data_IF_025311202860
#
_entry.id   IF_025311202860
#
_cell.length_a   1.000
_cell.length_b   1.000
_cell.length_c   1.000
_cell.angle_alpha   90.00
_cell.angle_beta   90.00
_cell.angle_gamma   90.00
#
_symmetry.space_group_name_H-M   'P 1'
#
loop_
_entity.id
_entity.type
_entity.pdbx_description
1 polymer ?
#
# COMPACT_ATOMS: atom_id res chain seq x y z
N UNK A 1 -19.32 6.44 -3.85
CA UNK A 1 -17.81 6.61 -4.35
C UNK A 1 -17.80 5.83 -5.12
N UNK A 2 -17.85 5.71 -6.90
CA UNK A 2 -17.71 4.82 -7.90
C UNK A 2 -16.04 4.67 -7.42
N UNK A 3 -15.19 3.35 -7.86
CA UNK A 3 -14.22 3.62 -7.80
C UNK A 3 -13.74 3.27 -9.55
N UNK A 4 -13.18 4.51 -9.98
CA UNK A 4 -12.67 4.64 -11.22
C UNK A 4 -11.25 3.84 -11.45
N UNK A 5 -11.25 3.21 -12.28
CA UNK A 5 -10.32 1.70 -12.50
C UNK A 5 -8.80 2.90 -13.05
N UNK A 6 -9.25 3.65 -14.22
CA UNK A 6 -9.01 4.22 -14.74
C UNK A 6 -8.22 5.49 -14.68
N UNK A 7 -8.63 6.41 -13.49
CA UNK A 7 -8.40 7.40 -12.80
C UNK A 7 -7.42 7.06 -11.80
N UNK A 8 -7.46 5.78 -11.17
CA UNK A 8 -6.69 5.48 -10.14
C UNK A 8 -4.96 5.30 -10.68
N UNK A 9 -5.36 4.32 -11.67
CA UNK A 9 -3.95 3.56 -12.55
C UNK A 9 -2.90 5.11 -13.45
N UNK A 10 -4.02 5.86 -13.36
CA UNK A 10 -3.34 6.90 -14.03
C UNK A 10 -2.31 7.89 -12.74
N UNK A 11 -2.74 8.11 -11.83
CA UNK A 11 -2.60 8.24 -10.81
C UNK A 11 -1.24 7.60 -10.10
N UNK A 12 -1.29 6.70 -10.24
CA UNK A 12 0.30 5.73 -10.30
C UNK A 12 1.12 6.36 -10.96
N UNK A 13 0.78 5.96 -12.49
CA UNK A 13 1.49 6.65 -13.59
C UNK A 13 2.26 7.83 -13.31
N UNK A 14 1.20 8.70 -12.85
CA UNK A 14 1.91 10.58 -12.61
C UNK A 14 3.04 10.49 -11.76
N UNK A 15 2.88 9.51 -10.36
CA UNK A 15 3.99 9.43 -9.47
C UNK A 15 4.96 8.79 -9.75
N UNK A 16 4.58 7.89 -10.56
CA UNK A 16 5.95 7.02 -10.76
C UNK A 16 6.87 8.01 -11.57
N UNK A 17 6.77 8.47 -12.28
CA UNK A 17 7.37 9.60 -13.55
C UNK A 17 8.79 10.06 -12.26
N UNK A 18 8.51 10.77 -11.30
CA UNK A 18 8.78 11.69 -10.53
C UNK A 18 10.28 10.37 -9.58
N UNK A 19 10.10 9.24 -10.02
CA UNK A 19 10.90 8.28 -8.69
C UNK A 19 12.16 7.70 -9.79
N UNK A 20 12.58 8.28 -10.57
CA UNK A 20 13.69 7.73 -11.19
C UNK A 20 14.69 8.94 -10.80
N UNK A 21 14.76 9.92 -9.96
CA UNK A 21 15.39 10.48 -9.09
C UNK A 21 16.27 9.70 -7.94
N UNK A 22 15.53 9.02 -7.85
CA UNK A 22 15.60 7.69 -6.40
C UNK A 22 16.06 6.64 -7.29
N UNK A 23 16.33 6.00 -8.17
CA UNK A 23 16.74 4.76 -8.53
C UNK A 23 15.69 4.73 -9.89
N UNK A 24 16.56 4.62 -11.15
CA UNK A 24 15.95 4.35 -12.45
C UNK A 24 14.88 3.06 -12.19
N UNK A 25 15.48 2.27 -11.46
CA UNK A 25 13.91 1.03 -11.17
C UNK A 25 12.61 1.19 -11.05
N UNK A 26 12.57 1.92 -10.10
CA UNK A 26 11.76 2.53 -9.19
C UNK A 26 10.39 2.66 -10.34
N UNK A 27 10.51 3.69 -11.18
CA UNK A 27 9.05 3.86 -12.14
C UNK A 27 8.58 2.93 -12.59
N UNK A 28 8.82 1.73 -13.47
CA UNK A 28 8.45 0.47 -13.61
C UNK A 28 7.74 -0.57 -12.39
N UNK A 29 8.43 -0.83 -11.78
CA UNK A 29 8.26 -1.46 -10.80
C UNK A 29 7.17 -0.84 -10.20
N UNK A 30 6.67 0.96 -9.97
CA UNK A 30 5.41 1.09 -9.10
C UNK A 30 4.56 1.23 -10.49
N UNK A 31 4.76 2.16 -11.63
CA UNK A 31 3.65 1.13 -12.49
C UNK A 31 3.18 0.11 -12.45
N UNK A 32 4.03 -1.31 -12.64
CA UNK A 32 3.44 -2.64 -12.39
C UNK A 32 2.44 -2.68 -10.86
N UNK A 33 3.04 -1.75 -9.83
CA UNK A 33 2.46 -2.49 -8.32
C UNK A 33 0.77 -1.41 -8.70
N UNK A 34 1.14 -0.59 -9.69
CA UNK A 34 -0.18 0.12 -9.52
C UNK A 34 -0.97 -0.34 -10.08
N UNK A 35 -1.15 -1.08 -11.47
CA UNK A 35 -1.56 -2.13 -12.23
C UNK A 35 -2.20 -3.15 -11.63
N UNK A 36 -1.39 -4.10 -10.38
CA UNK A 36 -1.84 -4.68 -9.88
C UNK A 36 -2.58 -4.15 -8.50
N UNK A 37 -2.45 -3.27 -8.07
CA UNK A 37 -3.44 -2.23 -6.81
C UNK A 37 -4.57 -1.94 -7.36
N UNK A 38 -4.85 -1.69 -9.12
CA UNK A 38 -6.25 -1.37 -9.56
C UNK A 38 -7.08 -2.31 -9.37
N UNK A 39 -6.15 -3.87 -10.07
CA UNK A 39 -6.96 -4.96 -10.22
C UNK A 39 -7.19 -5.77 -8.72
N UNK A 40 -6.47 -5.60 -7.90
CA UNK A 40 -6.90 -6.15 -6.48
C UNK A 40 -8.21 -5.37 -6.00
N UNK A 41 -8.00 -3.79 -5.99
CA UNK A 41 -9.19 -2.96 -5.52
C UNK A 41 -10.79 -3.70 -6.32
N UNK A 42 -10.39 -3.72 -7.36
CA UNK A 42 -11.52 -4.06 -8.38
C UNK A 42 -12.11 -5.40 -7.95
N UNK A 43 -11.29 -5.89 -7.49
CA UNK A 43 -11.54 -7.30 -6.90
C UNK A 43 -12.07 -7.51 -5.98
N UNK A 44 -11.83 -6.79 -4.87
CA UNK A 44 -11.88 -6.04 -3.53
C UNK A 44 -13.91 -5.81 -3.26
N UNK A 45 -13.45 -4.52 -4.52
CA UNK A 45 -15.21 -4.16 -4.56
C UNK A 45 -16.05 -5.04 -4.68
N UNK A 46 -15.43 -6.08 -6.13
CA UNK A 46 -16.97 -7.59 -6.41
C UNK A 46 -16.66 -8.16 -5.42
N UNK A 47 -15.99 -8.74 -4.37
CA UNK A 47 -16.21 -9.56 -3.45
C UNK A 47 -17.11 -9.10 -2.41
N UNK A 48 -16.90 -7.61 -2.20
CA UNK A 48 -17.76 -7.08 -1.27
C UNK A 48 -19.51 -6.91 -1.47
N UNK A 49 -19.26 -6.36 -2.76
CA UNK A 49 -20.68 -6.42 -3.38
C UNK A 49 -21.40 -8.43 -3.40
N UNK A 50 -20.42 -9.16 -4.00
CA UNK A 50 -20.87 -10.61 -3.80
C UNK A 50 -21.48 -11.15 -2.63
N UNK A 51 -20.56 -10.76 -1.50
CA UNK A 51 -20.81 -10.78 0.33
C UNK A 51 -21.70 -10.26 0.45
N UNK A 52 -22.06 -8.64 0.60
CA UNK A 52 -23.00 -7.50 1.12
C UNK A 52 -24.30 -8.04 0.42
N UNK A 53 -24.64 -8.06 -0.64
CA UNK A 53 -25.61 -7.53 -1.78
C UNK A 53 -26.53 -8.98 -2.26
N UNK A 54 -25.52 -9.65 -2.66
CA UNK A 54 -26.08 -11.11 -3.43
C UNK A 54 -25.71 -12.39 -2.44
N UNK A 55 -25.56 -11.94 -1.14
CA UNK A 55 -24.96 -13.36 -0.38
C UNK A 55 -24.94 -14.13 -0.71
N UNK A 56 -23.95 -13.67 -1.99
CA UNK A 56 -22.91 -15.17 -2.55
C UNK A 56 -21.95 -15.30 -1.75
N UNK A 57 -21.26 -16.62 -0.90
CA UNK A 57 -20.10 -16.78 -0.50
C UNK A 57 -19.42 -17.05 -2.18
N UNK A 58 -18.24 -16.12 -1.68
CA UNK A 58 -17.13 -16.60 -3.04
C UNK A 58 -16.04 -17.92 -2.75
N UNK A 59 -15.93 -18.07 -4.02
CA UNK A 59 -15.16 -19.70 -4.04
C UNK A 59 -14.08 -19.15 -3.06
N UNK A 60 -13.72 -20.47 -2.18
CA UNK A 60 -12.34 -20.80 -1.57
C UNK A 60 -10.97 -20.23 -1.95
N UNK A 61 -11.16 -20.40 -3.03
CA UNK A 61 -10.01 -20.35 -4.15
C UNK A 61 -9.98 -18.97 -4.69
N UNK A 62 -10.97 -18.50 -5.22
CA UNK A 62 -11.24 -17.14 -5.68
C UNK A 62 -10.04 -16.06 -4.01
N UNK A 63 -10.88 -16.30 -3.17
CA UNK A 63 -10.64 -15.69 -1.77
C UNK A 63 -9.03 -15.57 -1.59
N UNK A 64 -8.86 -17.35 -1.69
CA UNK A 64 -7.26 -17.37 -1.10
C UNK A 64 -6.20 -17.21 -2.14
N UNK A 65 -6.51 -17.07 -3.26
CA UNK A 65 -5.65 -16.65 -4.92
C UNK A 65 -5.68 -14.69 -4.58
N UNK A 66 -6.74 -14.53 -4.19
CA UNK A 66 -7.14 -12.81 -3.83
C UNK A 66 -5.73 -12.69 -2.59
N UNK A 67 -6.21 -13.28 -1.72
CA UNK A 67 -5.37 -12.67 -0.18
C UNK A 67 -3.80 -13.11 -0.86
N UNK A 68 -3.52 -13.62 -1.57
CA UNK A 68 -1.86 -13.73 -1.74
C UNK A 68 -1.63 -13.16 -2.73
N UNK A 69 -2.22 -12.87 -3.69
CA UNK A 69 -1.72 -11.49 -4.43
C UNK A 69 -1.68 -10.02 -3.39
N UNK A 70 -3.05 -10.20 -2.71
CA UNK A 70 -2.65 -8.69 -1.46
C UNK A 70 -1.40 -8.63 -0.62
N UNK A 71 -0.75 -9.99 -0.31
CA UNK A 71 0.11 -10.22 0.40
C UNK A 71 1.01 -9.44 -0.45
N UNK A 72 1.46 -10.44 -1.28
CA UNK A 72 2.62 -9.97 -2.42
C UNK A 72 2.45 -8.73 -2.85
N UNK A 73 1.47 -7.87 -2.92
CA UNK A 73 1.65 -6.33 -2.90
C UNK A 73 2.13 -5.75 -2.37
N UNK A 74 1.72 -6.24 -1.02
CA UNK A 74 2.14 -5.31 0.67
C UNK A 74 3.76 -5.57 0.73
N UNK A 75 4.29 -6.57 0.07
CA UNK A 75 5.67 -6.83 0.19
C UNK A 75 6.16 -5.89 -0.66
N UNK A 76 6.28 -5.82 -2.22
CA UNK A 76 6.17 -5.31 -3.03
C UNK A 76 6.29 -3.69 -2.75
N UNK A 77 4.71 -2.97 -2.51
CA UNK A 77 4.71 -1.45 -1.89
C UNK A 77 5.61 -1.24 -0.33
N UNK A 78 5.79 -2.21 0.28
CA UNK A 78 6.38 -1.77 1.58
C UNK A 78 8.44 -1.35 1.13
N UNK A 79 8.32 -2.84 0.06
CA UNK A 79 10.08 -2.48 -0.44
C UNK A 79 10.29 -1.17 -0.72
N UNK A 80 9.42 -0.37 -1.64
CA UNK A 80 9.28 1.06 -2.47
C UNK A 80 9.36 1.89 -1.41
N UNK A 81 8.01 1.62 -0.16
CA UNK A 81 8.44 3.04 0.72
C UNK A 81 9.84 2.57 1.53
N UNK A 82 10.98 1.71 1.95
CA UNK A 82 11.70 1.23 2.33
C UNK A 82 12.37 2.21 1.72
N UNK A 83 12.89 1.97 0.60
CA UNK A 83 13.76 2.24 -0.28
C UNK A 83 13.21 3.74 -0.77
N UNK A 84 12.19 4.12 -0.80
CA UNK A 84 12.58 5.57 -0.59
C UNK A 84 12.40 6.49 0.30
N UNK A 85 12.16 5.99 1.75
CA UNK A 85 13.04 6.39 2.89
C UNK A 85 14.31 6.56 3.14
N UNK A 86 15.08 5.33 2.80
CA UNK A 86 16.36 5.30 2.82
C UNK A 86 16.96 6.45 2.15
N UNK A 87 16.55 6.33 0.52
CA UNK A 87 17.50 7.43 0.01
C UNK A 87 17.35 8.81 0.09
N UNK A 88 16.08 8.98 0.75
CA UNK A 88 16.02 10.48 1.44
C UNK A 88 16.55 10.70 3.35
N UNK A 89 16.71 9.76 4.09
CA UNK A 89 17.37 9.58 5.08
C UNK A 89 18.99 10.60 4.45
N UNK A 90 19.35 9.51 3.72
CA UNK A 90 20.81 9.20 3.22
C UNK A 90 21.35 11.04 1.97
N UNK A 91 20.44 11.76 2.52
CA UNK A 91 20.33 13.22 1.70
C UNK A 91 20.57 12.85 0.27
N UNK A 92 19.93 11.52 -0.40
CA UNK A 92 19.48 11.85 -2.14
C UNK A 92 19.09 12.11 -2.65
N UNK A 93 17.92 13.03 -1.73
CA UNK A 93 17.09 13.81 -2.43
C UNK A 93 17.11 15.35 -1.66
N UNK A 94 16.39 16.04 -2.37
CA UNK A 94 16.32 17.63 -2.12
C UNK A 94 15.00 18.04 -1.31
N UNK A 95 13.91 17.01 -1.41
CA UNK A 95 12.73 16.97 -0.59
C UNK A 95 12.17 17.77 0.96
N UNK A 96 11.81 18.12 0.83
CA UNK A 96 11.42 18.40 2.24
C UNK A 96 10.68 17.87 3.20
N UNK A 97 11.38 18.50 4.27
CA UNK A 97 11.35 17.20 5.75
C UNK A 97 10.18 16.66 5.28
N UNK A 98 9.06 17.36 5.70
CA UNK A 98 7.72 17.09 5.90
C UNK A 98 7.05 15.66 4.94
N UNK A 99 8.00 15.95 3.45
CA UNK A 99 8.01 14.95 2.82
C UNK A 99 8.53 13.43 3.32
N UNK A 100 9.79 13.45 3.88
CA UNK A 100 10.46 12.78 4.44
C UNK A 100 9.52 12.13 5.69
N UNK A 101 8.95 13.09 6.92
CA UNK A 101 8.32 12.58 7.88
C UNK A 101 6.61 11.72 7.30
N UNK A 102 6.08 11.95 5.86
CA UNK A 102 5.15 11.53 5.41
C UNK A 102 5.39 10.07 5.04
N UNK A 103 6.53 9.57 4.59
CA UNK A 103 7.52 8.74 4.15
C UNK A 103 7.69 7.34 5.19
N UNK A 104 8.11 8.19 6.51
CA UNK A 104 8.24 7.82 7.40
C UNK A 104 7.02 6.84 8.32
N UNK A 105 5.53 7.48 8.54
CA UNK A 105 5.00 7.04 8.52
C UNK A 105 3.84 6.77 7.97
N UNK A 106 4.41 6.32 6.74
CA UNK A 106 3.79 4.85 5.71
C UNK A 106 4.56 4.19 5.99
N UNK A 107 5.57 4.14 5.55
CA UNK A 107 6.61 3.01 6.24
C UNK A 107 6.17 1.98 7.55
N UNK A 108 6.52 3.00 8.51
CA UNK A 108 5.93 2.08 10.35
C UNK A 108 4.57 1.71 9.77
N UNK A 109 3.16 2.09 8.96
CA UNK A 109 2.29 1.85 8.81
C UNK A 109 2.12 0.16 8.28
N UNK A 110 2.80 0.00 7.17
CA UNK A 110 3.04 -0.47 6.45
C UNK A 110 3.88 -2.01 7.28
N UNK A 111 4.96 -1.88 8.04
CA UNK A 111 5.56 -2.52 8.90
C UNK A 111 5.31 -3.42 9.90
N UNK A 112 3.41 -2.92 10.23
CA UNK A 112 2.82 -3.60 11.29
C UNK A 112 2.05 -5.10 10.38
N UNK A 113 2.33 -4.92 9.22
CA UNK A 113 1.42 -5.62 8.29
C UNK A 113 2.81 -6.56 7.59
N UNK A 114 3.52 -6.17 7.24
CA UNK A 114 4.29 -7.02 6.11
C UNK A 114 5.91 -7.69 7.50
N UNK A 115 5.95 -6.95 8.47
CA UNK A 115 6.76 -7.75 9.12
C UNK A 115 6.35 -9.39 9.84
N UNK A 116 5.07 -9.06 10.39
CA UNK A 116 3.99 -10.72 10.72
C UNK A 116 3.94 -11.22 9.47
N UNK A 117 4.02 -10.82 8.31
CA UNK A 117 3.77 -11.29 7.24
C UNK A 117 5.08 -12.37 6.85
N UNK A 118 6.23 -11.24 6.70
CA UNK A 118 7.60 -12.05 6.14
C UNK A 118 8.08 -12.82 6.84
N UNK A 119 8.01 -12.16 8.39
CA UNK A 119 9.29 -12.96 9.84
C UNK A 119 8.30 -13.55 10.89
N UNK A 120 7.08 -13.56 10.62
CA UNK A 120 6.08 -14.08 11.55
C UNK A 120 6.97 -13.80 13.03
N UNK A 121 6.78 -11.89 13.38
CA UNK A 121 7.18 -11.63 14.60
C UNK A 121 6.16 -10.23 13.85
N UNK A 122 5.49 -9.64 15.50
CA UNK A 122 5.08 -7.80 15.37
C UNK A 122 6.49 -7.33 14.88
N UNK A 123 6.24 -5.68 14.15
CA UNK A 123 6.96 -4.96 13.96
C UNK A 123 7.66 -4.29 15.76
N UNK A 124 9.47 -4.33 15.47
CA UNK A 124 9.71 -3.97 16.86
C UNK A 124 9.10 -2.51 17.46
N UNK A 125 8.01 -1.79 17.43
CA UNK A 125 7.60 -0.57 17.90
C UNK A 125 6.44 -1.45 18.52
N UNK A 126 5.98 -2.49 17.98
CA UNK A 126 4.52 -2.86 18.47
C UNK A 126 4.51 -4.44 18.92
N UNK A 127 5.66 -4.95 19.16
CA UNK A 127 6.05 -6.44 19.82
C UNK A 127 5.15 -6.35 21.44
N UNK A 128 4.70 -5.45 21.68
CA UNK A 128 3.60 -5.78 23.01
C UNK A 128 2.67 -5.12 22.94
N UNK A 129 1.64 -4.81 21.90
CA UNK A 129 0.27 -4.73 21.47
C UNK A 129 -0.14 -5.57 20.47
N UNK A 130 0.70 -6.05 19.34
CA UNK A 130 0.31 -7.12 17.96
C UNK A 130 0.63 -8.28 18.11
N UNK A 131 0.03 -9.27 17.42
CA UNK A 131 -0.18 -10.41 17.29
C UNK A 131 1.20 -11.42 16.62
N UNK A 132 1.85 -12.48 16.77
CA UNK A 132 2.56 -13.15 16.49
C UNK A 132 2.59 -13.12 14.82
N UNK A 133 1.19 -13.26 14.33
CA UNK A 133 0.96 -12.91 12.81
C UNK A 133 0.11 -11.64 12.76
N UNK A 134 0.20 -11.30 10.97
CA UNK A 134 -0.86 -10.39 10.94
C UNK A 134 -1.95 -11.47 10.29
N UNK A 135 -3.44 -11.86 10.47
CA UNK A 135 -4.38 -12.57 10.47
C UNK A 135 -4.91 -12.21 9.39
N UNK A 136 -4.85 -13.07 8.13
CA UNK A 136 -5.62 -12.68 6.82
C UNK A 136 -6.85 -12.35 6.72
N UNK A 137 -7.78 -11.51 6.92
CA UNK A 137 -9.65 -11.44 6.58
C UNK A 137 -9.56 -10.61 5.56
N UNK A 138 -11.60 -10.62 5.81
CA UNK A 138 -11.97 -10.13 4.94
C UNK A 138 -12.60 -8.99 5.64
N UNK A 139 -12.24 -7.60 5.25
CA UNK A 139 -13.08 -6.62 6.30
C UNK A 139 -14.52 -6.78 4.71
N UNK A 140 -16.32 -6.16 5.43
CA UNK A 140 -17.07 -6.14 4.62
C UNK A 140 -17.33 -4.78 3.89
N UNK A 141 -16.74 -3.94 4.31
CA UNK A 141 -16.66 -2.73 3.74
C UNK A 141 -15.13 -1.98 2.96
N UNK A 142 -14.19 -3.11 3.23
CA UNK A 142 -12.97 -2.80 2.63
C UNK A 142 -12.34 -3.27 1.61
N UNK A 143 -12.62 -4.88 1.89
CA UNK A 143 -11.82 -6.16 1.20
C UNK A 143 -11.20 -6.58 1.84
N UNK A 144 -10.07 -7.08 1.48
CA UNK A 144 -9.01 -8.21 1.49
C UNK A 144 -8.07 -7.03 3.22
N UNK A 145 -8.07 -7.71 4.41
CA UNK A 145 -7.55 -6.93 5.47
C UNK A 145 -6.49 -7.76 6.09
N UNK A 146 -6.10 -7.28 7.33
CA UNK A 146 -5.32 -8.00 7.89
C UNK A 146 -5.39 -7.20 9.20
N UNK A 147 -5.94 -8.45 10.62
CA UNK A 147 -6.32 -8.15 11.59
C UNK A 147 -4.95 -8.47 12.62
N UNK A 148 -4.15 -6.75 13.04
CA UNK A 148 -2.72 -6.81 13.79
C UNK A 148 -3.13 -7.40 15.03
N UNK A 149 -4.36 -6.75 15.70
CA UNK A 149 -4.14 -7.73 16.64
C UNK A 149 -6.13 -7.13 17.64
N UNK A 150 -6.44 -7.14 18.48
CA UNK A 150 -8.31 -7.41 18.44
C UNK A 150 -9.09 -5.86 18.01
N UNK A 151 -8.15 -5.16 18.25
CA UNK A 151 -8.68 -3.86 17.81
C UNK A 151 -8.64 -3.01 16.81
N UNK A 152 -7.08 -3.71 15.86
CA UNK A 152 -6.58 -2.59 14.72
C UNK A 152 -6.78 -3.91 13.83
N UNK A 153 -7.47 -3.18 12.70
CA UNK A 153 -7.45 -4.47 11.16
C UNK A 153 -7.07 -3.06 10.33
N UNK A 154 -6.30 -3.44 9.38
CA UNK A 154 -5.44 -2.61 8.42
C UNK A 154 -5.81 -3.34 7.03
N UNK A 155 -6.37 -2.37 5.96
CA UNK A 155 -6.63 -3.06 4.91
C UNK A 155 -5.65 -2.82 3.67
N UNK A 156 -5.74 -3.60 2.71
CA UNK A 156 -4.91 -3.24 1.77
C UNK A 156 -5.26 -1.86 1.10
N UNK A 157 -6.46 -1.46 0.69
CA UNK A 157 -6.61 -0.40 0.35
C UNK A 157 -5.90 0.87 1.06
N UNK A 158 -6.23 0.35 2.46
CA UNK A 158 -5.60 1.51 3.48
C UNK A 158 -4.32 1.91 3.40
N UNK A 159 -3.36 0.49 3.26
CA UNK A 159 -1.98 0.26 2.91
C UNK A 159 -1.66 1.28 1.32
N UNK A 160 -2.28 0.87 0.00
CA UNK A 160 -2.51 1.68 -0.87
C UNK A 160 -2.50 2.77 -0.93
N UNK A 161 -3.88 3.26 -0.26
CA UNK A 161 -4.13 4.86 -0.56
C UNK A 161 -3.24 5.97 0.06
N UNK A 162 -2.17 5.20 1.57
CA UNK A 162 -1.37 5.59 1.65
C UNK A 162 -0.09 5.92 0.89
N UNK A 163 -0.19 5.25 0.34
CA UNK A 163 1.60 5.32 -0.08
C UNK A 163 1.25 6.23 -0.89
N UNK A 164 0.15 6.12 -2.01
CA UNK A 164 -0.21 6.61 -3.25
C UNK A 164 -0.22 8.04 -3.56
N UNK A 165 -1.25 8.68 -1.66
CA UNK A 165 -1.20 9.79 -1.35
C UNK A 165 0.18 10.65 -0.84
N UNK A 166 1.26 9.56 -0.19
CA UNK A 166 2.73 10.21 -0.14
C UNK A 166 3.29 10.46 -1.05
N UNK A 167 3.67 9.62 -2.33
CA UNK A 167 3.77 9.93 -3.85
C UNK A 167 3.24 10.73 -4.34
N UNK A 168 2.30 11.35 -4.51
CA UNK A 168 1.67 12.38 -4.42
C UNK A 168 1.72 13.99 -4.39
N UNK A 169 2.06 14.12 -2.76
CA UNK A 169 2.42 14.85 -1.82
C UNK A 169 3.79 14.97 -2.03
N UNK A 170 4.94 14.25 -2.80
CA UNK A 170 5.92 14.36 -3.03
C UNK A 170 6.03 14.67 -4.43
N UNK A 171 4.94 14.38 -5.36
CA UNK A 171 5.60 14.87 -6.60
C UNK A 171 4.98 16.63 -6.43
N UNK A 172 3.88 17.02 -5.82
CA UNK A 172 3.44 18.26 -5.88
C UNK A 172 4.20 18.93 -5.23
N UNK A 173 5.20 18.80 -4.35
CA UNK A 173 6.16 19.61 -3.38
C UNK A 173 7.27 19.57 -4.48
N UNK A 174 7.79 18.36 -5.30
CA UNK A 174 8.83 18.62 -6.26
C UNK A 174 8.43 19.62 -7.91
N UNK A 175 7.11 19.66 -8.40
CA UNK A 175 6.65 20.29 -9.30
C UNK A 175 6.42 22.12 -8.47
N UNK A 176 6.18 22.38 -7.49
CA UNK A 176 6.16 23.87 -6.98
C UNK A 176 7.64 24.56 -6.99
N UNK A 177 8.27 23.12 -6.68
CA UNK A 177 9.71 23.98 -6.67
C UNK A 177 10.63 23.92 -8.27
N UNK A 178 9.84 23.57 -9.19
CA UNK A 178 10.72 23.47 -10.02
C UNK A 178 9.52 24.94 -11.13
N UNK A 179 8.68 25.55 -10.33
CA UNK A 179 7.98 26.60 -10.95
C UNK A 179 8.44 27.57 -10.16
N UNK A 180 9.27 27.47 -9.20
CA UNK A 180 9.80 28.27 -8.12
C UNK A 180 11.36 29.57 -8.81
#
# INVERSE_FOLDING_TARGET
MIFDEDDRFERWIKVSIGLMRFEPHLMDLVQSLGDMDVKLCGTDEKLVDDYCQKNISPGYEDIQGHVTQSYLWVLGAYEVVRTLTQRMSENQCNDPPQVFENFKQVKARFARVRVPLAKFEPASIHKKTDSHIAYPGFAFDLGIAWQVNEDVIISRRELSDALLNALENARVETLLRLSS
#
